data_IF_878359577666
#
_entry.id   IF_878359577666
#
_cell.length_a   1.000
_cell.length_b   1.000
_cell.length_c   1.000
_cell.angle_alpha   90.00
_cell.angle_beta   90.00
_cell.angle_gamma   90.00
#
_symmetry.space_group_name_H-M   'P 1'
#
loop_
_entity.id
_entity.type
_entity.pdbx_description
1 polymer ?
#
# COMPACT_ATOMS: atom_id res chain seq x y z
N UNK A 1 -20.63 17.64 -6.79
CA UNK A 1 -20.41 16.37 -6.46
C UNK A 1 -18.89 16.62 -6.69
N UNK A 2 -18.07 17.24 -6.83
CA UNK A 2 -16.33 16.73 -6.37
C UNK A 2 -16.36 17.65 -5.11
N UNK A 3 -17.17 18.70 -4.74
CA UNK A 3 -16.49 19.70 -3.40
C UNK A 3 -17.46 18.49 -2.42
N UNK A 4 -18.04 17.78 -2.52
CA UNK A 4 -18.88 16.72 -1.62
C UNK A 4 -17.45 15.74 -1.05
N UNK A 5 -17.53 15.19 -2.38
CA UNK A 5 -16.10 14.08 -2.31
C UNK A 5 -14.75 14.73 -1.69
N UNK A 6 -14.52 16.01 -1.86
CA UNK A 6 -13.41 16.63 -1.36
C UNK A 6 -13.54 16.69 0.42
N UNK A 7 -15.15 16.89 0.46
CA UNK A 7 -15.01 17.50 1.98
C UNK A 7 -15.17 15.89 2.71
N UNK A 8 -15.79 14.60 2.19
CA UNK A 8 -15.92 13.81 2.54
C UNK A 8 -14.64 12.82 3.22
N UNK A 9 -13.64 13.45 2.27
CA UNK A 9 -12.20 12.94 2.53
C UNK A 9 -11.40 13.61 3.62
N UNK A 10 -11.55 14.69 3.58
CA UNK A 10 -11.17 15.45 4.71
C UNK A 10 -11.82 14.97 6.29
N UNK A 11 -13.06 14.59 5.86
CA UNK A 11 -14.13 14.28 7.05
C UNK A 11 -13.53 12.82 7.43
N UNK A 12 -13.05 11.80 6.64
CA UNK A 12 -12.60 10.39 6.91
C UNK A 12 -11.13 10.78 7.72
N UNK A 13 -10.40 11.85 7.06
CA UNK A 13 -9.22 12.13 7.55
C UNK A 13 -8.93 12.41 9.01
N UNK A 14 -10.12 13.49 9.23
CA UNK A 14 -9.98 13.97 10.25
C UNK A 14 -10.41 12.92 11.22
N UNK A 15 -11.59 12.04 11.05
CA UNK A 15 -12.13 11.24 11.87
C UNK A 15 -10.49 10.33 12.36
N UNK A 16 -9.81 9.89 11.43
CA UNK A 16 -8.50 8.90 11.42
C UNK A 16 -7.18 9.68 12.16
N UNK A 17 -7.09 10.81 11.74
CA UNK A 17 -6.06 11.13 12.35
C UNK A 17 -6.18 12.26 13.72
N UNK A 18 -7.45 12.27 13.60
CA UNK A 18 -7.13 13.49 15.22
C UNK A 18 -8.81 12.28 15.81
N UNK A 19 -9.60 11.46 15.91
CA UNK A 19 -10.73 11.26 16.85
C UNK A 19 -10.00 9.64 17.31
N UNK A 20 -9.52 9.39 16.38
CA UNK A 20 -8.76 7.69 16.49
C UNK A 20 -7.59 7.83 17.09
N UNK A 21 -7.04 8.84 17.46
CA UNK A 21 -5.98 8.81 17.71
C UNK A 21 -5.45 8.59 19.59
N UNK A 22 -4.78 7.76 19.81
CA UNK A 22 -4.58 6.88 20.85
C UNK A 22 -3.04 6.10 20.85
N UNK A 23 -2.14 6.38 22.82
CA UNK A 23 -1.15 5.64 22.53
C UNK A 23 -0.72 4.62 21.88
N UNK A 24 -1.59 3.71 22.13
CA UNK A 24 -1.11 2.23 21.05
C UNK A 24 -0.91 2.38 20.13
N UNK A 25 -2.02 3.58 18.61
CA UNK A 25 -2.04 3.30 17.76
C UNK A 25 -0.99 4.80 17.14
N UNK A 26 -0.54 5.46 18.28
CA UNK A 26 0.73 6.67 17.56
C UNK A 26 1.79 5.75 18.31
N UNK A 27 2.25 4.81 18.29
CA UNK A 27 3.44 3.45 18.50
C UNK A 27 3.32 2.42 17.73
N UNK A 28 2.10 2.05 17.41
CA UNK A 28 1.79 0.75 15.76
C UNK A 28 1.74 1.76 14.55
N UNK A 29 1.40 2.53 14.47
CA UNK A 29 0.87 3.06 12.99
C UNK A 29 2.37 3.76 12.48
N UNK A 30 3.07 4.14 12.77
CA UNK A 30 4.82 4.77 13.12
C UNK A 30 5.49 3.16 11.77
N UNK A 31 5.82 2.30 13.05
CA UNK A 31 6.05 0.69 12.80
C UNK A 31 5.60 0.22 11.26
N UNK A 32 3.90 0.31 11.20
CA UNK A 32 3.67 -0.64 10.17
C UNK A 32 3.61 -0.13 8.77
N UNK A 33 3.73 1.62 8.78
CA UNK A 33 4.49 2.55 7.39
C UNK A 33 5.89 1.97 7.09
N UNK A 34 6.50 1.72 8.19
CA UNK A 34 7.73 1.87 8.23
C UNK A 34 8.34 0.74 7.18
N UNK A 35 8.86 0.71 5.59
CA UNK A 35 9.41 -0.80 4.93
C UNK A 35 10.53 -1.76 5.59
N UNK A 36 10.98 -0.96 6.41
CA UNK A 36 12.06 -1.64 7.08
C UNK A 36 11.49 -2.41 8.08
N UNK A 37 10.76 -2.09 8.89
CA UNK A 37 10.01 -2.95 9.63
C UNK A 37 9.42 -4.67 8.83
N UNK A 38 9.38 -4.72 7.88
CA UNK A 38 8.72 -5.90 7.05
C UNK A 38 10.03 -6.57 6.61
N UNK A 39 11.18 -5.94 6.51
CA UNK A 39 12.61 -7.00 6.07
C UNK A 39 12.80 -8.20 6.66
N UNK A 40 12.28 -8.40 7.91
CA UNK A 40 12.38 -9.78 8.47
C UNK A 40 11.30 -10.79 7.69
N UNK A 41 10.18 -10.32 7.40
CA UNK A 41 8.77 -11.02 7.03
C UNK A 41 9.21 -11.04 5.44
N UNK A 42 10.06 -10.00 4.66
CA UNK A 42 10.15 -10.75 3.48
C UNK A 42 11.49 -11.42 2.80
N UNK A 43 12.27 -11.49 3.95
CA UNK A 43 13.25 -12.35 3.82
C UNK A 43 12.84 -14.04 4.57
N UNK A 44 11.74 -13.96 5.35
CA UNK A 44 11.38 -15.28 5.28
C UNK A 44 10.65 -15.60 4.28
N UNK A 45 9.89 -15.03 3.79
CA UNK A 45 9.07 -15.09 2.31
C UNK A 45 9.75 -15.40 1.49
N UNK A 46 11.01 -15.04 0.67
CA UNK A 46 11.57 -14.83 -0.32
C UNK A 46 12.00 -16.72 0.38
N UNK A 47 13.15 -16.47 0.97
CA UNK A 47 13.51 -18.04 1.71
C UNK A 47 12.58 -19.29 1.69
N UNK A 48 11.53 -18.99 1.92
CA UNK A 48 10.47 -20.37 1.72
C UNK A 48 10.06 -19.97 0.83
N UNK A 49 9.79 -19.58 -0.21
CA UNK A 49 9.88 -19.65 -1.56
C UNK A 49 10.86 -20.36 -2.39
N UNK A 50 11.98 -19.71 -2.34
CA UNK A 50 13.28 -20.18 -3.04
C UNK A 50 13.38 -21.58 -2.66
N UNK A 51 13.47 -22.14 -1.26
CA UNK A 51 13.51 -23.72 -0.83
C UNK A 51 12.36 -24.77 -1.34
N UNK A 52 11.35 -24.02 -1.09
CA UNK A 52 9.94 -25.23 -1.08
C UNK A 52 9.71 -25.11 -2.79
N UNK A 53 9.85 -23.87 -3.94
CA UNK A 53 8.96 -23.97 -5.30
C UNK A 53 10.62 -23.96 -6.05
N UNK A 54 11.60 -23.98 -5.75
CA UNK A 54 12.96 -23.84 -6.36
C UNK A 54 12.59 -22.84 -6.98
N UNK A 55 13.07 -23.07 -9.07
CA UNK A 55 12.87 -22.17 -10.01
C UNK A 55 11.87 -21.38 -10.26
N UNK A 56 10.27 -22.18 -10.06
CA UNK A 56 9.36 -21.13 -9.63
C UNK A 56 8.99 -20.36 -8.88
N UNK A 57 9.36 -20.68 -7.54
CA UNK A 57 9.59 -19.50 -6.54
C UNK A 57 10.30 -18.29 -6.90
N UNK A 58 11.78 -18.74 -7.73
CA UNK A 58 12.33 -17.29 -8.33
C UNK A 58 11.49 -16.86 -9.01
N UNK A 59 11.23 -17.59 -10.12
CA UNK A 59 10.24 -16.38 -11.03
C UNK A 59 8.76 -15.82 -9.65
N UNK A 60 8.34 -16.39 -9.13
CA UNK A 60 7.37 -15.60 -8.17
C UNK A 60 7.41 -14.27 -7.93
N UNK A 61 8.76 -14.67 -7.22
CA UNK A 61 9.81 -13.61 -6.13
C UNK A 61 10.36 -12.17 -6.84
N UNK A 62 9.98 -12.39 -8.76
CA UNK A 62 10.59 -11.44 -9.47
C UNK A 62 9.43 -10.76 -10.09
N UNK A 63 8.32 -11.37 -10.28
CA UNK A 63 6.80 -10.96 -10.80
C UNK A 63 6.64 -10.46 -9.47
N UNK A 64 6.25 -11.14 -8.02
CA UNK A 64 6.19 -9.94 -6.83
C UNK A 64 6.83 -8.67 -6.68
N UNK A 65 8.40 -8.73 -7.29
CA UNK A 65 9.05 -7.38 -6.88
C UNK A 65 8.83 -6.90 -8.17
N UNK A 66 8.35 -7.26 -9.44
CA UNK A 66 8.07 -6.07 -10.53
C UNK A 66 6.53 -5.65 -10.51
N UNK A 67 5.71 -6.11 -9.64
CA UNK A 67 4.54 -5.98 -9.33
C UNK A 67 4.07 -4.56 -8.46
N UNK A 68 5.38 -4.65 -7.70
CA UNK A 68 5.54 -3.45 -6.60
C UNK A 68 6.33 -2.17 -7.28
N UNK A 69 7.41 -2.63 -8.08
CA UNK A 69 7.76 -1.46 -8.52
C UNK A 69 7.24 -1.12 -9.85
N UNK A 70 6.53 -1.60 -10.57
CA UNK A 70 5.67 -1.21 -11.98
C UNK A 70 4.20 -0.01 -10.96
N UNK A 71 3.59 -0.70 -9.88
CA UNK A 71 2.97 0.43 -9.47
C UNK A 71 3.86 1.33 -8.49
N UNK A 72 5.06 1.03 -7.75
CA UNK A 72 5.43 2.23 -7.35
C UNK A 72 6.18 3.54 -8.33
N UNK A 73 6.65 3.15 -9.41
CA UNK A 73 6.93 3.67 -11.04
C UNK A 73 5.75 4.79 -11.43
N UNK A 74 4.58 4.16 -11.71
CA UNK A 74 3.77 4.46 -12.38
C UNK A 74 3.14 5.74 -11.24
N UNK A 75 2.65 5.54 -9.50
CA UNK A 75 2.15 6.09 -9.14
C UNK A 75 3.45 7.17 -8.46
N UNK A 76 4.87 6.95 -8.28
CA UNK A 76 5.53 8.13 -7.77
C UNK A 76 6.02 8.69 -8.72
N UNK A 77 6.31 7.95 -9.97
CA UNK A 77 6.90 9.18 -10.78
C UNK A 77 6.38 9.81 -11.91
N UNK A 78 4.81 9.41 -12.10
CA UNK A 78 4.21 9.46 -13.24
C UNK A 78 2.75 10.22 -13.13
N UNK A 79 2.18 9.64 -12.54
CA UNK A 79 0.71 10.08 -12.05
C UNK A 79 0.90 11.73 -11.04
N UNK A 80 1.70 11.21 -9.78
CA UNK A 80 1.90 12.49 -8.75
C UNK A 80 2.15 13.52 -9.22
N UNK A 81 3.14 13.72 -10.11
CA UNK A 81 3.83 14.87 -10.82
C UNK A 81 2.63 15.67 -11.84
N UNK A 82 1.56 14.87 -12.19
CA UNK A 82 0.24 15.04 -13.09
C UNK A 82 -0.56 15.66 -12.02
N UNK A 83 -1.04 15.09 -10.71
CA UNK A 83 -1.79 15.61 -10.11
C UNK A 83 -1.85 16.36 -9.01
N UNK A 84 -0.58 16.70 -8.81
CA UNK A 84 0.13 17.59 -7.46
C UNK A 84 -0.63 18.15 -6.37
N UNK A 85 -1.13 16.57 -5.85
CA UNK A 85 -2.18 16.73 -4.52
C UNK A 85 -1.24 17.40 -3.24
N UNK A 86 -1.29 18.06 -2.70
CA UNK A 86 -0.69 18.32 -1.78
C UNK A 86 -0.77 17.17 -0.59
N UNK A 87 0.03 16.79 0.35
CA UNK A 87 0.09 16.00 1.51
C UNK A 87 -0.86 16.57 2.68
N UNK A 88 -1.27 15.98 3.60
CA UNK A 88 -2.48 16.50 4.42
C UNK A 88 -1.24 17.64 5.46
N UNK A 89 -0.17 17.04 6.06
CA UNK A 89 1.06 17.78 6.30
C UNK A 89 1.25 18.58 6.15
N UNK A 90 1.20 19.45 4.23
CA UNK A 90 1.49 20.01 3.95
C UNK A 90 0.18 21.27 3.28
N UNK A 91 -1.03 20.62 3.71
CA UNK A 91 -2.01 21.33 3.22
C UNK A 91 -2.43 22.20 4.48
N UNK A 92 -2.06 24.00 4.42
CA UNK A 92 -2.01 24.89 5.13
C UNK A 92 -3.90 24.98 5.40
N UNK A 93 -4.57 24.53 4.18
CA UNK A 93 -6.20 25.15 4.81
C UNK A 93 -7.08 24.00 5.33
N UNK A 94 -6.21 23.20 6.13
CA UNK A 94 -6.59 22.01 7.28
C UNK A 94 -7.00 22.74 8.27
N UNK A 95 -8.12 22.82 9.00
CA UNK A 95 -8.08 23.38 10.19
C UNK A 95 -9.16 22.64 11.24
N UNK A 96 -8.72 21.48 11.88
CA UNK A 96 -6.90 21.74 12.45
C UNK A 96 -5.97 21.29 11.60
N UNK A 97 -5.01 21.38 11.70
CA UNK A 97 -3.77 21.12 11.08
C UNK A 97 -4.09 19.68 11.06
N UNK A 98 -3.45 18.89 10.03
CA UNK A 98 -2.83 17.20 10.18
C UNK A 98 -1.65 16.98 11.37
N UNK A 99 -2.18 16.29 12.28
CA UNK A 99 -1.15 15.73 13.19
C UNK A 99 -0.19 14.55 12.50
N UNK A 100 0.99 15.20 12.74
CA UNK A 100 2.37 14.58 11.76
C UNK A 100 2.75 13.55 13.08
N UNK A 101 2.79 12.60 12.75
CA UNK A 101 3.44 11.13 13.83
C UNK A 101 4.62 10.85 13.04
N UNK A 102 5.34 11.60 12.77
CA UNK A 102 6.55 10.70 12.18
C UNK A 102 7.92 11.78 11.85
N UNK A 103 8.70 11.68 11.73
CA UNK A 103 9.37 12.88 11.78
C UNK A 103 9.84 13.98 10.57
N UNK A 104 9.13 13.54 9.28
CA UNK A 104 8.97 14.06 8.46
C UNK A 104 7.65 13.90 7.35
N UNK A 105 6.92 14.91 6.54
CA UNK A 105 6.03 14.96 6.08
C UNK A 105 6.33 14.35 4.82
N UNK A 106 7.53 14.20 4.46
CA UNK A 106 8.17 13.38 3.11
C UNK A 106 8.12 14.52 1.72
N UNK A 107 8.75 14.11 0.67
CA UNK A 107 8.83 14.64 -0.34
C UNK A 107 8.07 14.55 -1.64
N UNK A 108 7.25 15.72 -2.23
CA UNK A 108 6.66 15.00 -3.25
C UNK A 108 5.19 14.97 -2.74
N UNK A 109 4.06 14.95 -3.88
CA UNK A 109 2.68 14.90 -3.98
C UNK A 109 1.95 13.64 -3.01
N UNK A 110 1.00 13.99 -2.40
CA UNK A 110 -0.08 13.09 -1.99
C UNK A 110 -0.94 11.52 -2.86
N UNK A 111 -1.21 12.29 -4.10
CA UNK A 111 -2.26 11.55 -4.57
C UNK A 111 -1.64 10.65 -5.85
N UNK A 112 -1.57 9.13 -6.46
CA UNK A 112 -2.26 8.32 -5.37
C UNK A 112 -1.19 7.91 -4.25
N UNK A 113 -1.48 6.66 -3.47
CA UNK A 113 -0.67 6.90 -2.14
C UNK A 113 0.22 5.56 -2.91
N UNK A 114 1.42 5.55 -3.24
CA UNK A 114 2.68 4.56 -3.42
C UNK A 114 2.59 3.38 -2.43
N UNK A 115 2.68 3.26 -1.42
CA UNK A 115 2.61 2.10 -0.07
C UNK A 115 1.36 1.77 -0.56
N UNK A 116 0.05 2.28 -0.09
CA UNK A 116 -0.71 1.41 -0.83
C UNK A 116 -1.22 1.02 -2.38
N UNK A 117 -0.53 1.44 -3.23
CA UNK A 117 -0.40 0.46 -4.60
C UNK A 117 0.65 -0.24 -4.38
N UNK A 118 1.63 -0.22 -4.25
CA UNK A 118 3.30 -1.35 -3.92
C UNK A 118 2.19 -2.46 -3.00
N UNK A 119 1.81 -2.25 -1.57
CA UNK A 119 1.41 -3.68 -0.92
C UNK A 119 0.12 -3.90 -1.27
N UNK A 120 -0.78 -3.50 -1.62
CA UNK A 120 -1.97 -3.74 -2.75
C UNK A 120 -1.61 -4.71 -3.81
N UNK A 121 -0.31 -4.71 -4.61
CA UNK A 121 -0.20 -5.46 -5.92
C UNK A 121 0.70 -6.23 -5.29
N UNK A 122 1.31 -6.47 -4.18
CA UNK A 122 2.11 -7.50 -4.22
C UNK A 122 1.10 -8.33 -2.95
N UNK A 123 -0.25 -7.87 -2.32
CA UNK A 123 -1.22 -8.69 -1.81
C UNK A 123 -1.74 -9.38 -2.97
N UNK A 124 -2.38 -8.69 -3.71
CA UNK A 124 -3.42 -9.16 -5.23
C UNK A 124 -2.48 -10.24 -5.89
N UNK A 125 -1.63 -10.33 -6.20
CA UNK A 125 -0.81 -11.13 -6.55
C UNK A 125 -0.89 -12.50 -5.98
N UNK A 126 -0.05 -12.44 -4.53
CA UNK A 126 -0.16 -13.44 -3.86
C UNK A 126 -1.58 -14.14 -3.29
N UNK A 127 -2.38 -13.53 -3.92
CA UNK A 127 -3.88 -13.78 -3.51
C UNK A 127 -3.99 -14.59 -4.38
N UNK A 128 -4.28 -14.14 -5.59
CA UNK A 128 -4.54 -15.00 -7.28
C UNK A 128 -3.53 -15.84 -7.24
N UNK A 129 -1.86 -16.11 -7.12
CA UNK A 129 -1.46 -17.16 -6.96
C UNK A 129 -1.62 -18.38 -6.08
N UNK A 130 -1.76 -17.97 -4.53
CA UNK A 130 -1.80 -19.15 -3.83
C UNK A 130 -3.48 -19.51 -3.62
N UNK A 131 -4.44 -18.86 -3.75
CA UNK A 131 -5.51 -18.61 -3.55
C UNK A 131 -6.39 -19.98 -3.57
N UNK A 132 -6.04 -21.24 -4.07
CA UNK A 132 -6.51 -22.71 -4.53
C UNK A 132 -5.53 -23.43 -3.87
N UNK A 133 -4.35 -22.81 -3.26
CA UNK A 133 -3.68 -23.43 -2.18
C UNK A 133 -3.85 -23.39 -0.94
N UNK A 134 -4.13 -22.15 -0.66
CA UNK A 134 -4.21 -21.96 0.64
C UNK A 134 -5.21 -20.37 0.22
N UNK A 135 -6.83 -20.92 0.76
CA UNK A 135 -8.27 -19.49 0.74
C UNK A 135 -8.01 -18.55 1.89
N UNK A 136 -6.97 -18.70 2.73
CA UNK A 136 -6.91 -17.52 4.03
C UNK A 136 -6.18 -16.10 3.55
N UNK A 137 -4.72 -16.94 2.32
CA UNK A 137 -4.02 -15.61 1.86
C UNK A 137 -5.04 -14.56 1.74
N UNK A 138 -5.60 -14.50 1.17
CA UNK A 138 -6.74 -13.12 0.90
C UNK A 138 -6.89 -12.48 2.33
N UNK A 139 -7.31 -13.39 2.93
CA UNK A 139 -7.68 -12.29 4.50
C UNK A 139 -6.14 -11.66 4.95
N UNK A 140 -5.40 -12.69 5.16
CA UNK A 140 -3.80 -12.64 5.92
C UNK A 140 -3.16 -10.84 4.96
N UNK A 141 -2.97 -11.08 3.29
CA UNK A 141 -2.45 -10.22 2.72
C UNK A 141 -3.08 -8.79 2.87
N UNK A 142 -4.91 -9.34 2.43
CA UNK A 142 -5.72 -7.44 2.32
C UNK A 142 -5.54 -6.97 4.13
N UNK A 143 -5.40 -7.79 5.03
CA UNK A 143 -5.10 -6.94 6.47
C UNK A 143 -3.89 -6.29 6.03
N UNK A 144 -2.67 -7.26 6.32
CA UNK A 144 -0.95 -6.35 5.80
C UNK A 144 -1.36 -5.38 5.18
N UNK A 145 -2.08 -5.35 4.03
CA UNK A 145 -1.72 -4.41 2.73
C UNK A 145 -2.72 -3.20 3.47
N UNK A 146 -3.79 -3.56 3.59
CA UNK A 146 -4.50 -2.26 4.59
C UNK A 146 -4.20 -2.07 5.68
N UNK A 147 -3.59 -2.25 6.67
CA UNK A 147 -3.23 -1.77 7.57
C UNK A 147 -2.01 -0.95 7.50
N UNK A 148 -1.25 -1.24 6.39
CA UNK A 148 -0.16 -0.60 6.22
C UNK A 148 -0.81 0.56 5.50
N UNK A 149 -2.16 1.10 4.60
CA UNK A 149 -2.42 1.94 3.83
C UNK A 149 -3.10 2.97 5.11
N UNK A 150 -3.85 2.28 6.01
CA UNK A 150 -4.53 2.77 6.94
C UNK A 150 -3.17 4.00 7.95
N UNK A 151 -1.82 2.84 8.02
CA UNK A 151 -0.77 3.81 8.99
C UNK A 151 -0.48 5.19 8.56
N UNK A 152 -0.71 5.00 6.29
CA UNK A 152 -0.88 6.63 5.64
C UNK A 152 -1.56 7.50 6.01
N UNK A 153 -2.79 7.28 6.36
CA UNK A 153 -3.52 8.37 6.59
C UNK A 153 -3.62 8.69 8.25
N UNK A 154 -3.27 7.72 8.94
CA UNK A 154 -3.41 7.68 10.36
C UNK A 154 -1.69 8.68 11.10
N UNK A 155 -0.63 8.28 10.06
CA UNK A 155 0.73 9.45 10.94
C UNK A 155 0.39 10.83 9.78
N UNK A 156 -0.89 11.01 9.11
CA UNK A 156 -0.96 12.46 8.32
C UNK A 156 0.03 12.70 7.00
N UNK A 157 0.08 11.68 6.49
CA UNK A 157 0.37 11.81 5.13
C UNK A 157 0.18 11.51 3.85
N UNK A 158 -1.28 11.04 3.92
CA UNK A 158 -2.16 10.86 2.73
C UNK A 158 -3.65 11.01 2.95
N UNK A 159 -4.78 11.21 2.26
CA UNK A 159 -5.93 11.27 2.34
C UNK A 159 -6.33 10.28 2.14
N UNK A 160 -7.49 9.55 2.71
CA UNK A 160 -8.19 8.44 2.47
C UNK A 160 -8.48 7.82 1.00
N UNK A 161 -8.89 9.17 0.21
CA UNK A 161 -9.05 8.86 -1.37
C UNK A 161 -7.67 8.10 -1.98
N UNK A 162 -6.36 9.00 -1.62
CA UNK A 162 -5.04 8.93 -2.06
C UNK A 162 -4.99 7.63 -1.70
N UNK A 163 -5.53 6.41 -1.13
CA UNK A 163 -4.98 5.69 -0.62
C UNK A 163 -6.00 4.46 -1.03
N UNK A 164 -7.03 4.85 -1.13
CA UNK A 164 -8.21 4.05 -1.75
C UNK A 164 -7.76 3.99 -3.66
N UNK A 165 -7.30 4.94 -4.05
CA UNK A 165 -7.39 5.18 -5.51
C UNK A 165 -5.90 3.88 -5.70
N UNK A 166 -4.63 4.27 -4.42
CA UNK A 166 -3.65 3.95 -4.38
C UNK A 166 -4.13 1.98 -4.43
N UNK A 167 -5.05 1.51 -3.67
CA UNK A 167 -5.16 0.26 -3.56
C UNK A 167 -5.33 -0.54 -4.11
N UNK A 168 -6.73 0.29 -4.80
CA UNK A 168 -7.55 -0.09 -6.31
C UNK A 168 -6.22 -0.44 -7.57
N UNK A 169 -5.37 0.56 -8.05
CA UNK A 169 -4.29 0.97 -8.97
C UNK A 169 -3.61 -0.31 -8.52
N UNK A 170 -2.97 -0.69 -7.87
CA UNK A 170 -2.16 -1.42 -6.73
C UNK A 170 -3.02 -2.85 -7.64
N UNK A 171 -4.36 -3.26 -6.54
CA UNK A 171 -4.59 -4.41 -7.13
C UNK A 171 -4.42 -4.68 -7.99
N UNK A 172 -5.36 -4.18 -9.63
CA UNK A 172 -5.37 -4.34 -10.76
C UNK A 172 -3.55 -4.77 -11.45
N UNK A 173 -2.87 -3.97 -11.15
CA UNK A 173 -1.50 -4.65 -11.38
C UNK A 173 -1.00 -5.83 -10.94
N UNK A 174 -1.42 -6.00 -9.67
CA UNK A 174 -1.08 -7.74 -8.74
C UNK A 174 -1.67 -8.52 -9.97
N UNK A 175 -3.04 -8.25 -9.92
CA UNK A 175 -4.24 -9.52 -10.66
C UNK A 175 -2.98 -9.48 -12.06
N UNK A 176 -2.57 -8.57 -13.18
CA UNK A 176 -1.68 -8.66 -14.02
C UNK A 176 -0.64 -9.38 -13.52
N UNK A 177 0.23 -9.17 -12.85
CA UNK A 177 1.34 -9.76 -12.83
C UNK A 177 1.25 -12.04 -12.53
N UNK A 178 -0.36 -11.41 -11.91
CA UNK A 178 -0.77 -13.11 -11.32
C UNK A 178 -0.86 -13.48 -12.76
N UNK A 179 -1.04 -13.34 -13.26
CA UNK A 179 -2.23 -13.67 -15.24
C UNK A 179 -0.82 -14.28 -15.62
N UNK A 180 0.04 -13.08 -15.38
CA UNK A 180 1.51 -13.54 -16.04
C UNK A 180 2.41 -14.60 -15.43
N UNK A 181 1.83 -15.04 -14.64
CA UNK A 181 2.76 -15.93 -13.39
C UNK A 181 2.04 -17.17 -14.42
N UNK A 182 0.71 -17.42 -14.01
CA UNK A 182 -0.12 -18.40 -14.81
C UNK A 182 0.36 -19.14 -15.33
N UNK A 183 0.89 -17.99 -16.41
CA UNK A 183 1.31 -18.21 -18.14
C UNK A 183 2.63 -18.91 -18.47
N UNK A 184 3.35 -18.35 -17.08
CA UNK A 184 4.88 -19.11 -17.37
C UNK A 184 4.96 -20.27 -16.24
N UNK A 185 4.17 -20.66 -15.63
CA UNK A 185 4.20 -21.43 -14.66
C UNK A 185 2.89 -22.01 -14.39
N UNK A 186 2.31 -22.35 -15.36
CA UNK A 186 1.00 -23.85 -15.98
C UNK A 186 0.68 -24.52 -14.72
N UNK A 187 1.76 -24.99 -14.35
CA UNK A 187 1.79 -25.90 -13.18
C UNK A 187 1.95 -25.72 -11.58
N UNK A 188 1.97 -24.62 -11.21
CA UNK A 188 2.62 -23.80 -10.21
C UNK A 188 0.97 -24.81 -9.14
#
# INVERSE_FOLDING_TARGET
MIEHLVQFDRHLFYFINHDMANAFFDWLMPILRNAKSWIPLYVIIIGFCLWKYKKQGAILIILLALSAGVADFTTGDIVKFQVKRLRPCNDTTLSPPAILRINSCGTGYSFPSTHASDHFAMAAFLCFVFYRKWRWIWLWAILWAGSISFAQVYVGVHFPIDVFVGALYGFFVGWLMSLLFKKLQPHF
#
